data_IF_380632586443
#
_entry.id   IF_380632586443
#
_cell.length_a   1.000
_cell.length_b   1.000
_cell.length_c   1.000
_cell.angle_alpha   90.00
_cell.angle_beta   90.00
_cell.angle_gamma   90.00
#
_symmetry.space_group_name_H-M   'P 1'
#
loop_
_entity.id
_entity.type
_entity.pdbx_description
1 polymer ?
#
# COMPACT_ATOMS: atom_id res chain seq x y z
N UNK A 1 -31.22 -48.39 13.29
CA UNK A 1 -31.89 -47.25 12.44
C UNK A 1 -31.56 -46.36 13.35
N UNK A 2 -30.04 -45.98 12.85
CA UNK A 2 -29.43 -44.85 13.02
C UNK A 2 -29.03 -43.89 12.11
N UNK A 3 -28.91 -43.04 11.74
CA UNK A 3 -28.49 -41.91 11.11
C UNK A 3 -29.34 -40.54 10.35
N UNK A 4 -29.26 -39.83 11.46
CA UNK A 4 -29.70 -38.20 11.39
C UNK A 4 -28.81 -37.16 12.21
N UNK A 5 -27.41 -37.72 12.15
CA UNK A 5 -26.84 -36.12 12.93
C UNK A 5 -25.83 -35.75 12.33
N UNK A 6 -25.54 -36.22 10.69
CA UNK A 6 -24.58 -35.98 9.72
C UNK A 6 -24.74 -34.19 9.66
N UNK A 7 -25.60 -34.27 8.92
CA UNK A 7 -25.97 -32.67 8.27
C UNK A 7 -26.29 -31.43 9.10
N UNK A 8 -26.06 -31.48 10.24
CA UNK A 8 -26.22 -30.44 11.64
C UNK A 8 -24.51 -30.16 12.14
N UNK A 9 -23.57 -31.08 11.83
CA UNK A 9 -22.14 -30.93 12.10
C UNK A 9 -21.50 -29.76 11.01
N UNK A 10 -21.96 -30.33 9.64
CA UNK A 10 -21.16 -29.72 8.26
C UNK A 10 -21.76 -28.78 8.12
N UNK A 11 -23.57 -27.95 8.64
CA UNK A 11 -23.84 -26.60 8.36
C UNK A 11 -23.67 -25.59 9.37
N UNK A 12 -22.65 -26.35 10.67
CA UNK A 12 -22.32 -25.35 11.67
C UNK A 12 -20.53 -25.04 11.56
N UNK A 13 -20.27 -25.95 11.10
CA UNK A 13 -19.15 -26.47 10.33
C UNK A 13 -18.67 -25.04 9.22
N UNK A 14 -19.48 -25.08 8.61
CA UNK A 14 -19.77 -23.60 7.15
C UNK A 14 -20.18 -22.64 7.67
N UNK A 15 -20.56 -22.66 8.69
CA UNK A 15 -21.18 -20.95 9.40
C UNK A 15 -19.72 -20.56 10.55
N UNK A 16 -19.56 -21.35 10.78
CA UNK A 16 -18.14 -20.86 11.18
C UNK A 16 -17.11 -21.04 10.04
N UNK A 17 -16.60 -20.97 8.91
CA UNK A 17 -16.04 -21.18 8.31
C UNK A 17 -15.83 -19.70 7.38
N UNK A 18 -17.59 -19.09 7.14
CA UNK A 18 -18.32 -17.97 6.97
C UNK A 18 -17.89 -16.47 7.80
N UNK A 19 -17.83 -17.17 9.14
CA UNK A 19 -17.71 -16.08 10.36
C UNK A 19 -16.04 -15.32 10.46
N UNK A 20 -15.23 -16.64 10.14
CA UNK A 20 -13.78 -16.19 10.14
C UNK A 20 -14.08 -15.07 8.74
N UNK A 21 -14.36 -14.44 7.88
CA UNK A 21 -14.18 -13.59 6.89
C UNK A 21 -14.32 -12.07 7.05
N UNK A 22 -14.58 -11.76 8.51
CA UNK A 22 -14.37 -10.33 9.27
C UNK A 22 -13.68 -9.94 10.26
N UNK A 23 -12.00 -10.22 9.34
CA UNK A 23 -11.03 -8.90 9.81
C UNK A 23 -10.12 -8.80 8.81
N UNK A 24 -10.31 -7.83 8.18
CA UNK A 24 -9.25 -7.19 6.68
C UNK A 24 -8.38 -6.68 8.17
N UNK A 25 -7.54 -7.11 8.49
CA UNK A 25 -6.12 -6.92 8.89
C UNK A 25 -5.37 -6.01 8.05
N UNK A 26 -4.95 -4.87 8.61
CA UNK A 26 -4.18 -3.75 8.28
C UNK A 26 -2.93 -4.59 7.22
N UNK A 27 -2.55 -5.31 7.94
CA UNK A 27 -1.11 -6.25 7.19
C UNK A 27 -0.94 -6.82 6.56
N UNK A 28 -1.89 -6.39 5.01
CA UNK A 28 -1.37 -6.52 3.94
C UNK A 28 -0.97 -5.76 2.70
N UNK A 29 -1.45 -4.48 3.53
CA UNK A 29 -0.49 -3.53 2.37
C UNK A 29 0.74 -2.97 2.88
N UNK A 30 1.97 -3.41 1.48
CA UNK A 30 3.24 -2.96 1.89
C UNK A 30 3.75 -1.60 2.32
N UNK A 31 2.80 -0.52 1.38
CA UNK A 31 2.88 1.22 2.18
C UNK A 31 2.47 1.43 3.49
N UNK A 32 1.41 0.63 3.98
CA UNK A 32 1.59 1.09 5.49
C UNK A 32 2.17 0.57 6.58
N UNK A 33 2.93 -0.95 6.17
CA UNK A 33 4.19 -1.20 7.00
C UNK A 33 5.30 -0.35 7.10
N UNK A 34 5.42 0.71 5.40
CA UNK A 34 6.58 1.06 5.08
C UNK A 34 6.10 2.46 6.28
N UNK A 35 4.82 3.39 6.43
CA UNK A 35 5.00 3.89 7.33
C UNK A 35 5.15 3.93 8.61
N UNK A 36 4.57 2.59 9.24
CA UNK A 36 5.13 2.07 10.17
C UNK A 36 6.68 2.36 10.94
N UNK A 37 7.40 2.04 9.62
CA UNK A 37 8.81 1.63 9.61
C UNK A 37 9.79 2.93 10.07
N UNK A 38 8.69 3.62 8.97
CA UNK A 38 9.19 5.51 9.08
C UNK A 38 8.62 6.01 10.98
N UNK A 39 7.62 5.89 10.88
CA UNK A 39 7.11 6.50 12.76
C UNK A 39 7.85 5.66 13.83
N UNK A 40 8.64 4.19 13.50
CA UNK A 40 9.18 3.98 14.64
C UNK A 40 10.37 4.41 14.57
N UNK A 41 11.29 4.82 13.20
CA UNK A 41 12.36 5.33 13.10
C UNK A 41 12.39 7.03 13.96
N UNK A 42 11.38 7.42 13.41
CA UNK A 42 11.18 8.91 13.98
C UNK A 42 11.10 8.85 15.48
N UNK A 43 10.36 7.88 15.93
CA UNK A 43 9.98 7.94 17.63
C UNK A 43 11.53 7.00 18.26
N UNK A 44 12.17 6.49 17.77
CA UNK A 44 13.90 6.22 18.37
C UNK A 44 14.25 7.27 18.43
N UNK A 45 14.10 8.66 17.44
CA UNK A 45 14.88 9.56 17.62
C UNK A 45 14.14 10.71 18.43
N UNK A 46 13.46 10.65 18.82
CA UNK A 46 12.18 11.00 19.90
C UNK A 46 11.55 12.25 19.16
N UNK A 47 11.84 12.10 17.23
CA UNK A 47 10.54 12.83 16.96
C UNK A 47 9.28 12.67 17.14
N UNK A 48 8.28 13.53 16.65
CA UNK A 48 7.11 13.15 16.70
C UNK A 48 6.53 12.27 15.52
N UNK A 49 5.76 11.22 15.91
CA UNK A 49 4.85 10.77 14.84
C UNK A 49 4.07 11.32 14.03
N UNK A 50 4.32 10.82 13.03
CA UNK A 50 3.47 11.71 11.10
C UNK A 50 2.01 10.90 11.35
N UNK A 51 0.96 11.75 11.09
CA UNK A 51 -0.56 11.21 10.39
C UNK A 51 -0.08 10.67 9.10
N UNK A 52 -1.08 9.28 8.99
CA UNK A 52 -0.96 8.48 8.00
C UNK A 52 -1.98 9.39 7.06
N UNK A 53 -1.84 9.84 5.71
CA UNK A 53 -2.40 10.11 5.14
C UNK A 53 -2.66 9.84 3.52
N UNK A 54 -4.00 9.43 3.33
CA UNK A 54 -4.45 8.46 2.66
C UNK A 54 -4.22 9.25 0.73
N UNK A 55 -5.00 10.37 1.10
CA UNK A 55 -4.79 11.24 -0.09
C UNK A 55 -3.33 11.79 -0.47
N UNK A 56 -2.21 11.98 0.59
CA UNK A 56 -0.95 12.14 0.08
C UNK A 56 -0.23 10.81 0.13
N UNK A 57 -0.83 9.69 0.04
CA UNK A 57 -0.51 8.02 -0.59
C UNK A 57 -1.07 8.19 -1.77
N UNK A 58 -1.94 8.51 -2.32
CA UNK A 58 -2.58 7.88 -3.57
C UNK A 58 -1.39 9.18 -4.63
N UNK A 59 -1.33 10.26 -3.42
CA UNK A 59 -0.44 11.62 -4.80
C UNK A 59 1.16 11.05 -5.23
N UNK A 60 1.75 10.12 -3.68
CA UNK A 60 2.71 9.43 -4.07
C UNK A 60 2.68 8.30 -4.95
N UNK A 61 1.57 7.46 -4.78
CA UNK A 61 1.73 6.58 -6.37
C UNK A 61 1.02 7.40 -7.70
N UNK A 62 0.91 8.27 -7.77
CA UNK A 62 0.59 9.16 -8.67
C UNK A 62 2.12 9.55 -9.43
N UNK A 63 2.86 10.02 -7.93
CA UNK A 63 4.54 11.01 -8.33
C UNK A 63 5.25 9.53 -8.76
N UNK A 64 5.16 8.55 -8.37
CA UNK A 64 6.23 7.46 -8.87
C UNK A 64 5.66 6.93 -10.35
N UNK A 65 4.49 7.18 -10.66
CA UNK A 65 3.59 6.23 -12.04
C UNK A 65 4.40 7.70 -13.43
N UNK A 66 4.76 9.08 -12.65
CA UNK A 66 5.17 9.77 -13.86
C UNK A 66 6.44 9.16 -14.23
N UNK A 67 7.62 8.65 -13.15
CA UNK A 67 8.61 8.03 -13.51
C UNK A 67 8.65 7.03 -15.10
N UNK A 68 6.60 6.25 -15.23
CA UNK A 68 7.26 5.62 -16.44
C UNK A 68 7.63 4.08 -16.57
N UNK A 69 8.20 4.05 -14.96
CA UNK A 69 9.19 2.98 -15.06
C UNK A 69 10.37 2.84 -15.06
N UNK A 70 10.97 4.22 -15.33
CA UNK A 70 12.58 4.65 -15.81
C UNK A 70 13.72 5.09 -14.42
N UNK A 71 13.53 3.17 -13.62
CA UNK A 71 14.82 3.38 -12.58
C UNK A 71 15.66 4.22 -12.51
N UNK A 72 16.45 4.48 -13.48
CA UNK A 72 17.50 5.16 -13.91
C UNK A 72 17.25 6.98 -13.79
N UNK A 73 16.41 7.14 -14.06
CA UNK A 73 15.67 8.53 -13.80
C UNK A 73 15.55 9.49 -12.29
N UNK A 74 15.73 8.39 -11.67
CA UNK A 74 15.46 8.34 -9.70
C UNK A 74 16.89 9.07 -9.16
N UNK A 75 16.83 10.38 -8.82
CA UNK A 75 17.61 11.24 -8.56
C UNK A 75 18.30 12.05 -10.02
N UNK A 76 18.00 11.72 -10.93
CA UNK A 76 18.24 12.59 -12.09
C UNK A 76 16.96 13.79 -12.16
N UNK A 77 17.47 14.20 -14.00
CA UNK A 77 16.69 15.02 -14.58
C UNK A 77 15.30 14.99 -14.63
N UNK A 78 14.87 13.18 -14.59
CA UNK A 78 13.45 13.38 -14.77
C UNK A 78 12.51 13.83 -13.82
N UNK A 79 12.77 14.18 -12.09
CA UNK A 79 11.97 14.42 -11.24
C UNK A 79 10.31 15.35 -11.91
N UNK A 80 9.27 14.51 -11.56
CA UNK A 80 8.06 15.64 -11.64
C UNK A 80 8.10 16.94 -11.40
N UNK A 81 7.44 17.45 -12.20
CA UNK A 81 7.77 19.19 -11.33
C UNK A 81 6.80 19.57 -10.75
N UNK A 82 6.67 20.64 -9.75
CA UNK A 82 5.99 20.89 -8.50
C UNK A 82 4.42 21.29 -8.74
N UNK A 83 4.51 22.02 -9.56
CA UNK A 83 2.86 22.02 -10.71
C UNK A 83 2.36 20.60 -10.72
N UNK A 84 2.81 19.41 -11.10
CA UNK A 84 2.58 18.10 -11.25
C UNK A 84 0.86 17.54 -10.01
N UNK A 85 1.62 18.65 -8.47
CA UNK A 85 0.97 17.47 -7.48
C UNK A 85 -0.35 18.66 -7.65
N UNK A 86 -0.48 19.76 -8.27
CA UNK A 86 -2.23 20.52 -8.13
C UNK A 86 -2.48 20.09 -9.45
N UNK A 87 -1.93 20.32 -10.59
CA UNK A 87 -2.55 20.12 -11.68
C UNK A 87 -2.79 18.74 -12.52
N UNK A 88 -2.14 17.42 -11.40
CA UNK A 88 -2.13 16.14 -12.25
C UNK A 88 -2.13 14.92 -11.06
N UNK A 89 -1.75 14.95 -10.43
CA UNK A 89 -1.70 13.97 -9.18
C UNK A 89 -2.96 14.03 -7.95
N UNK A 90 -3.06 15.41 -7.80
CA UNK A 90 -4.36 15.72 -6.79
C UNK A 90 -5.42 14.89 -7.66
N UNK A 91 -6.56 16.01 -9.02
CA UNK A 91 -7.15 15.34 -9.80
C UNK A 91 -7.17 14.07 -9.40
N UNK A 92 -6.57 13.25 -9.88
CA UNK A 92 -6.09 11.70 -10.36
C UNK A 92 -6.80 11.36 -8.92
N UNK A 93 -6.41 11.33 -8.31
CA UNK A 93 -6.45 11.12 -6.56
C UNK A 93 -7.91 11.51 -6.09
N UNK A 94 -8.53 12.14 -6.50
CA UNK A 94 -9.86 12.83 -5.68
C UNK A 94 -9.87 13.86 -4.84
N UNK A 95 -8.37 13.81 -4.78
CA UNK A 95 -7.95 15.43 -4.14
C UNK A 95 -8.41 16.56 -4.48
N UNK A 96 -9.02 17.05 -3.61
CA UNK A 96 -8.94 18.50 -3.80
C UNK A 96 -8.50 19.58 -3.72
N UNK A 97 -8.14 20.34 -5.09
CA UNK A 97 -6.86 21.48 -5.16
C UNK A 97 -6.78 22.11 -3.87
N UNK A 98 -8.07 22.78 -3.27
CA UNK A 98 -7.96 23.64 -2.25
C UNK A 98 -7.75 22.97 -0.89
N UNK A 99 -7.41 21.53 -0.67
CA UNK A 99 -7.08 20.97 0.45
C UNK A 99 -5.62 20.53 0.17
N UNK A 100 -4.73 20.71 -0.59
CA UNK A 100 -2.95 20.51 -0.62
C UNK A 100 -2.90 21.25 0.10
N UNK A 101 -2.33 20.72 1.16
CA UNK A 101 -0.79 21.06 2.13
C UNK A 101 0.14 20.89 2.10
N UNK A 102 1.41 21.81 1.85
CA UNK A 102 2.35 21.42 1.28
C UNK A 102 3.42 20.35 1.35
N UNK A 103 3.95 19.74 0.72
CA UNK A 103 4.87 19.22 0.57
C UNK A 103 6.52 19.46 0.76
N UNK A 104 6.67 18.83 1.88
CA UNK A 104 7.59 19.44 2.84
C UNK A 104 9.00 18.42 3.00
N UNK A 105 8.49 17.14 2.18
CA UNK A 105 9.73 16.46 2.28
C UNK A 105 9.44 14.99 0.96
N UNK A 106 10.61 14.44 0.63
CA UNK A 106 9.89 13.49 -0.57
C UNK A 106 10.79 12.42 -0.54
N UNK A 107 11.36 11.54 -0.44
CA UNK A 107 12.19 10.22 -0.49
C UNK A 107 11.43 8.93 -1.11
N UNK A 108 12.09 8.58 -2.33
CA UNK A 108 12.16 7.91 -3.59
C UNK A 108 12.76 7.00 -4.01
N UNK A 109 12.89 5.55 -4.02
CA UNK A 109 13.88 4.87 -4.30
C UNK A 109 13.43 3.72 -5.87
N UNK A 110 14.01 2.67 -6.72
CA UNK A 110 13.74 2.19 -7.30
C UNK A 110 14.43 1.25 -7.54
N UNK A 111 14.23 -0.46 -7.76
CA UNK A 111 14.87 -1.69 -7.82
C UNK A 111 14.37 -2.24 -8.75
N UNK A 112 15.31 -2.89 -9.54
CA UNK A 112 14.52 -3.88 -10.59
C UNK A 112 14.27 -5.39 -9.91
N UNK A 113 13.98 -5.87 -8.55
CA UNK A 113 13.48 -7.01 -7.99
C UNK A 113 12.50 -6.11 -6.99
N UNK A 114 11.60 -6.80 -6.12
CA UNK A 114 10.85 -6.30 -5.63
C UNK A 114 11.62 -6.22 -4.15
N UNK A 115 11.46 -4.51 -3.59
CA UNK A 115 12.34 -4.97 -2.34
C UNK A 115 10.81 -4.84 -1.18
N UNK A 116 11.37 -5.80 -0.04
CA UNK A 116 9.94 -5.47 1.09
C UNK A 116 10.24 -3.78 1.62
N UNK A 117 9.40 -3.94 2.57
CA UNK A 117 9.33 -2.69 3.11
C UNK A 117 10.67 -2.55 4.20
N UNK A 118 11.20 -3.13 5.36
CA UNK A 118 12.07 -3.14 5.50
C UNK A 118 13.61 -2.77 4.67
N UNK A 119 13.52 -3.17 3.97
CA UNK A 119 14.64 -3.12 2.41
C UNK A 119 14.50 -1.80 1.85
N UNK A 120 12.95 -1.73 1.69
CA UNK A 120 12.30 -0.41 1.07
C UNK A 120 12.91 0.55 2.21
N UNK A 121 12.88 0.68 3.14
CA UNK A 121 13.39 1.91 4.14
C UNK A 121 14.85 1.88 4.15
N UNK A 122 15.36 1.22 4.21
CA UNK A 122 16.86 1.35 4.25
C UNK A 122 17.52 1.77 2.90
N UNK A 123 16.70 1.46 1.60
CA UNK A 123 17.29 2.43 0.26
C UNK A 123 16.72 3.59 0.20
N UNK A 124 15.36 4.06 1.07
CA UNK A 124 15.00 5.44 1.12
C UNK A 124 15.83 5.90 1.93
N UNK A 125 16.50 5.69 2.93
CA UNK A 125 17.25 6.22 3.60
C UNK A 125 18.93 5.95 3.81
N UNK A 126 19.21 6.18 2.10
CA UNK A 126 20.59 6.12 1.72
C UNK A 126 21.38 6.97 2.48
N UNK A 127 21.46 8.08 2.76
CA UNK A 127 22.73 9.01 2.77
C UNK A 127 22.27 10.15 4.41
N UNK A 128 22.67 10.87 4.80
CA UNK A 128 22.44 11.60 5.38
C UNK A 128 21.65 12.86 5.09
N UNK A 129 21.48 13.01 4.13
CA UNK A 129 20.03 14.26 3.31
C UNK A 129 18.51 13.30 3.42
N UNK A 130 18.82 11.98 2.97
CA UNK A 130 17.37 11.50 2.87
C UNK A 130 17.08 11.34 4.82
N UNK A 131 18.22 10.81 5.77
CA UNK A 131 18.16 10.97 7.02
C UNK A 131 17.58 12.32 7.74
N UNK A 132 17.92 13.31 7.29
CA UNK A 132 17.48 14.71 7.39
C UNK A 132 16.08 15.56 7.20
N UNK A 133 15.60 14.46 6.02
CA UNK A 133 14.09 14.48 5.55
C UNK A 133 13.31 14.12 6.31
N UNK A 134 13.92 12.65 6.67
CA UNK A 134 13.15 11.59 7.85
C UNK A 134 12.57 11.94 8.86
N UNK A 135 13.78 12.93 9.39
CA UNK A 135 13.70 13.28 11.04
C UNK A 135 13.32 14.94 11.14
N UNK A 136 13.32 15.39 9.73
CA UNK A 136 12.39 16.80 10.01
C UNK A 136 11.15 17.23 11.00
N UNK A 137 11.21 18.30 11.85
CA UNK A 137 10.37 18.84 12.64
C UNK A 137 9.09 19.55 11.46
N UNK A 138 9.28 19.24 10.83
CA UNK A 138 8.27 20.34 9.63
C UNK A 138 7.18 19.28 8.59
N UNK A 139 7.40 18.03 9.49
CA UNK A 139 6.29 17.14 8.62
C UNK A 139 5.38 16.94 9.98
N UNK A 140 4.09 16.86 9.85
CA UNK A 140 2.90 16.37 10.61
C UNK A 140 2.27 15.10 9.60
N UNK A 141 2.28 15.11 8.34
CA UNK A 141 1.85 13.86 7.50
C UNK A 141 2.76 12.81 7.29
N UNK A 142 2.39 11.75 6.68
CA UNK A 142 3.03 10.97 5.97
C UNK A 142 2.00 10.37 4.93
N UNK A 143 2.37 10.28 3.80
CA UNK A 143 1.82 9.22 2.72
C UNK A 143 2.54 8.39 1.91
N UNK A 144 2.64 7.01 1.87
CA UNK A 144 3.84 5.99 0.86
C UNK A 144 2.85 5.57 -0.29
N UNK A 145 3.74 5.35 -1.12
CA UNK A 145 3.28 4.10 -2.16
C UNK A 145 4.52 3.47 -2.67
N UNK A 146 4.13 2.50 -3.45
CA UNK A 146 4.43 1.06 -4.33
C UNK A 146 4.22 0.89 -5.57
N UNK A 147 4.89 0.82 -6.53
CA UNK A 147 4.02 0.30 -7.75
C UNK A 147 5.62 -0.80 -8.28
N UNK A 148 5.08 -1.83 -9.23
CA UNK A 148 5.50 -2.36 -10.06
C UNK A 148 4.52 -2.21 -11.62
N UNK A 149 5.73 -2.82 -12.55
CA UNK A 149 4.96 -2.53 -13.90
C UNK A 149 4.11 -4.00 -14.16
N UNK A 150 3.57 -4.25 -15.13
CA UNK A 150 2.29 -5.35 -15.31
C UNK A 150 2.87 -6.77 -15.71
N UNK A 151 4.50 -6.70 -15.63
CA UNK A 151 5.21 -7.96 -16.23
C UNK A 151 5.98 -8.30 -14.93
N UNK A 152 6.42 -7.32 -14.16
CA UNK A 152 7.81 -7.40 -12.92
C UNK A 152 8.05 -6.50 -12.62
N UNK A 153 9.55 -5.92 -12.06
CA UNK A 153 10.11 -4.42 -11.22
C UNK A 153 10.20 -3.79 -12.83
N UNK A 154 10.80 -3.02 -12.95
CA UNK A 154 11.08 -1.99 -11.73
C UNK A 154 10.15 -1.65 -10.66
N UNK A 155 10.22 -1.87 -9.23
CA UNK A 155 9.66 -1.38 -8.36
C UNK A 155 10.17 -0.17 -7.74
N UNK A 156 9.07 0.82 -7.63
CA UNK A 156 9.08 2.24 -7.13
C UNK A 156 8.52 2.12 -5.51
N UNK A 157 9.28 2.93 -4.68
CA UNK A 157 8.63 3.22 -3.53
C UNK A 157 8.93 5.06 -3.55
N UNK A 158 8.41 5.44 -2.89
CA UNK A 158 7.92 6.83 -2.61
C UNK A 158 7.27 7.14 -1.27
N UNK A 159 7.58 8.05 -0.54
CA UNK A 159 7.24 8.99 0.76
C UNK A 159 7.33 10.06 0.53
N UNK A 160 5.87 10.57 0.44
CA UNK A 160 5.53 12.39 0.58
C UNK A 160 5.60 12.82 2.05
N UNK A 161 5.93 13.53 2.20
CA UNK A 161 6.30 14.39 3.58
C UNK A 161 5.42 15.59 3.45
N UNK A 162 4.10 16.33 4.64
CA UNK A 162 3.46 16.98 4.59
C UNK A 162 3.18 17.68 5.87
N UNK A 163 3.32 19.25 5.85
CA UNK A 163 2.78 20.04 6.85
C UNK A 163 1.64 20.48 7.20
N UNK A 164 0.53 19.23 6.75
CA UNK A 164 -0.82 19.63 6.58
C UNK A 164 -1.26 19.13 8.08
N UNK A 165 -2.45 19.30 7.70
CA UNK A 165 -3.28 18.82 9.48
C UNK A 165 -4.34 17.87 9.09
N UNK A 166 -4.07 16.39 9.91
CA UNK A 166 -5.13 15.42 9.95
C UNK A 166 -6.58 15.57 9.72
N UNK A 167 -7.34 14.95 8.96
CA UNK A 167 -8.22 15.35 8.51
C UNK A 167 -8.69 16.61 7.46
N UNK A 168 -7.96 17.46 7.34
CA UNK A 168 -8.38 18.33 6.88
C UNK A 168 -7.25 18.82 5.97
N UNK A 169 -6.14 18.28 5.40
CA UNK A 169 -5.69 18.26 4.12
C UNK A 169 -5.49 17.07 3.53
N UNK A 170 -5.79 17.19 2.11
CA UNK A 170 -5.59 16.08 1.00
C UNK A 170 -7.15 15.52 1.11
N UNK A 171 -8.09 15.91 1.80
CA UNK A 171 -9.59 15.69 1.15
C UNK A 171 -9.58 14.76 -0.43
N UNK A 172 -10.36 13.86 -0.16
CA UNK A 172 -10.89 13.27 -1.14
C UNK A 172 -12.33 13.40 -1.17
N UNK A 173 -13.10 13.47 -2.15
CA UNK A 173 -14.14 13.75 -2.62
C UNK A 173 -14.94 12.33 -2.83
N UNK A 174 -15.96 12.23 -1.79
CA UNK A 174 -16.70 11.28 -1.45
C UNK A 174 -16.28 10.25 -1.16
N UNK A 175 -15.49 10.28 -0.48
CA UNK A 175 -14.56 9.49 1.10
C UNK A 175 -14.05 8.03 0.83
N UNK A 176 -13.78 7.97 -0.34
CA UNK A 176 -13.09 6.86 -1.20
C UNK A 176 -12.16 6.94 -2.36
N UNK A 177 -11.06 6.72 -1.88
CA UNK A 177 -9.93 7.10 -2.83
C UNK A 177 -10.44 6.44 -4.07
N UNK A 178 -9.55 7.01 -5.51
CA UNK A 178 -10.22 6.29 -6.79
C UNK A 178 -9.26 5.31 -6.60
N UNK A 179 -9.59 3.78 -6.82
CA UNK A 179 -8.54 2.57 -6.97
C UNK A 179 -7.97 3.02 -7.80
N UNK A 180 -6.44 2.73 -7.23
CA UNK A 180 -5.11 3.26 -7.92
C UNK A 180 -4.32 2.49 -8.52
N UNK A 181 -4.61 1.66 -9.46
CA UNK A 181 -4.33 0.39 -9.70
C UNK A 181 -3.26 0.94 -11.40
N UNK A 182 -2.12 0.36 -11.79
CA UNK A 182 -1.18 -0.66 -10.26
C UNK A 182 -0.69 -0.11 -9.82
N UNK A 183 -0.36 -0.83 -8.32
CA UNK A 183 0.47 -0.14 -7.23
C UNK A 183 -0.67 -0.10 -6.00
N UNK A 184 0.23 0.13 -4.80
CA UNK A 184 -0.66 0.28 -3.30
C UNK A 184 -0.04 1.52 -3.39
N UNK A 185 -0.52 2.31 -1.69
CA UNK A 185 -0.53 3.14 -0.71
C UNK A 185 -1.33 3.36 0.50
N UNK A 186 -0.48 3.94 1.13
CA UNK A 186 -0.27 4.07 2.53
C UNK A 186 -2.09 4.31 2.53
N UNK A 187 -2.78 4.20 3.71
CA UNK A 187 -4.16 5.38 4.24
C UNK A 187 -5.22 4.26 3.82
N UNK A 188 -4.83 3.34 3.13
CA UNK A 188 -5.91 2.83 1.85
C UNK A 188 -6.30 1.30 2.64
N UNK A 189 -7.35 0.74 2.80
CA UNK A 189 -7.45 -0.26 3.39
C UNK A 189 -7.67 -1.65 2.25
N UNK A 190 -6.99 -1.40 0.91
CA UNK A 190 -7.40 -2.24 -0.22
C UNK A 190 -6.65 -2.94 -0.07
N UNK A 191 -6.93 -4.41 -0.50
CA UNK A 191 -6.14 -5.41 -1.40
C UNK A 191 -5.01 -5.06 -1.95
N UNK A 192 -3.61 -4.80 -1.47
CA UNK A 192 -2.78 -4.61 -2.53
C UNK A 192 -2.64 -5.30 -3.99
N UNK A 193 -3.17 -4.65 -5.13
CA UNK A 193 -3.50 -5.63 -6.42
C UNK A 193 -1.92 -4.64 -6.80
N UNK A 194 -0.86 -5.97 -6.90
CA UNK A 194 0.23 -6.21 -7.40
C UNK A 194 1.35 -6.64 -7.17
N UNK A 195 1.98 -7.62 -7.20
CA UNK A 195 3.24 -8.67 -7.06
C UNK A 195 3.29 -9.13 -5.69
N UNK A 196 2.04 -9.83 -4.91
CA UNK A 196 2.37 -10.75 -4.29
C UNK A 196 1.02 -12.03 -5.13
N UNK A 197 1.77 -12.54 -5.78
CA UNK A 197 1.10 -13.71 -5.90
C UNK A 197 1.67 -15.12 -5.62
N UNK A 198 1.78 -14.77 -4.03
CA UNK A 198 2.21 -16.23 -3.52
C UNK A 198 0.90 -16.84 -2.29
N UNK A 199 -0.10 -16.75 -3.20
CA UNK A 199 -1.30 -17.38 -2.82
C UNK A 199 -1.26 -18.41 -3.69
N UNK A 200 -1.09 -19.66 -3.77
CA UNK A 200 -1.36 -21.26 -4.08
C UNK A 200 -2.87 -20.82 -4.23
N UNK A 201 -3.74 -20.70 -5.33
CA UNK A 201 -4.72 -20.59 -5.07
C UNK A 201 -6.08 -21.53 -4.68
N UNK A 202 -6.56 -20.52 -3.41
CA UNK A 202 -7.80 -21.23 -3.09
C UNK A 202 -8.73 -22.15 -4.05
N UNK A 203 -8.68 -21.75 -5.09
CA UNK A 203 -9.23 -22.40 -5.86
C UNK A 203 -8.78 -24.13 -6.47
N UNK A 204 -7.25 -24.41 -6.42
CA UNK A 204 -6.45 -25.69 -6.04
C UNK A 204 -6.75 -26.43 -5.37
N UNK A 205 -6.99 -25.76 -3.99
CA UNK A 205 -7.94 -27.04 -2.67
C UNK A 205 -9.72 -27.13 -3.19
N UNK A 206 -10.20 -26.28 -3.27
CA UNK A 206 -11.98 -26.37 -4.08
C UNK A 206 -11.85 -27.81 -4.87
N UNK A 207 -10.49 -27.63 -5.89
CA UNK A 207 -10.67 -28.85 -6.69
C UNK A 207 -9.95 -29.78 -6.78
N UNK A 208 -9.15 -30.08 -5.61
CA UNK A 208 -8.64 -31.24 -5.23
C UNK A 208 -9.83 -31.83 -3.86
N UNK A 209 -10.39 -31.24 -3.56
CA UNK A 209 -11.28 -32.24 -2.60
C UNK A 209 -12.67 -32.43 -3.08
N UNK A 210 -12.96 -31.66 -4.61
CA UNK A 210 -13.95 -32.39 -5.25
C UNK A 210 -13.71 -33.66 -5.30
N UNK A 211 -12.15 -33.67 -6.27
CA UNK A 211 -11.47 -35.52 -7.09
C UNK A 211 -11.39 -36.14 -5.86
N UNK A 212 -11.46 -35.68 -4.68
CA UNK A 212 -11.32 -36.61 -3.42
C UNK A 212 -12.60 -37.14 -2.88
N UNK A 213 -13.77 -36.45 -3.21
CA UNK A 213 -14.92 -36.70 -3.01
C UNK A 213 -15.95 -37.92 -4.28
N UNK A 214 -15.44 -37.91 -5.21
CA UNK A 214 -15.92 -38.22 -6.12
C UNK A 214 -15.04 -39.68 -6.63
N UNK A 215 -13.68 -40.06 -5.42
CA UNK A 215 -13.35 -41.30 -6.09
C UNK A 215 -13.81 -42.40 -4.61
N UNK A 216 -14.86 -41.83 -4.06
CA UNK A 216 -15.04 -42.13 -2.72
C UNK A 216 -16.37 -42.79 -3.22
N UNK A 217 -17.23 -42.58 -4.38
CA UNK A 217 -18.26 -43.30 -4.89
C UNK A 217 -18.09 -44.04 -5.82
N UNK A 218 -16.75 -44.52 -6.38
CA UNK A 218 -16.73 -45.34 -7.34
C UNK A 218 -15.73 -47.02 -6.52
N UNK A 219 -16.18 -47.08 -5.51
CA UNK A 219 -15.43 -48.68 -5.10
C UNK A 219 -16.73 -49.13 -4.29
#
# INVERSE_FOLDING_TARGET
>A
MAVAAQPLLASALLALLLAAVSAADTKNNPADELVSLINSNRTASKASNLADNQGLGCIALQYIKAYKGQCDQVGGNKKPVDSSFIDTFAPNCGVQAASLAKITGRLLACQPSYPPPAQAFDMLIADERSLQVLHSKNHTEVGAAVTGTSGGGPYFWCVLFSNGKANSSFTVEGGVPKTAHPGCFSGNNDECSGAISTGVGAWTLVSATLFALAGAFTL
#
